data_IF_845806963763
#
_entry.id   IF_845806963763
#
_cell.length_a   1.000
_cell.length_b   1.000
_cell.length_c   1.000
_cell.angle_alpha   90.00
_cell.angle_beta   90.00
_cell.angle_gamma   90.00
#
_symmetry.space_group_name_H-M   'P 1'
#
loop_
_entity.id
_entity.type
_entity.pdbx_description
1 polymer ?
#
# COMPACT_ATOMS: atom_id res chain seq x y z
N UNK A 1 19.00 -2.50 -19.62
CA UNK A 1 17.75 -2.91 -19.72
C UNK A 1 16.72 -2.11 -18.53
N UNK A 2 16.30 -1.05 -18.92
CA UNK A 2 15.91 -0.04 -18.02
C UNK A 2 14.23 -0.22 -18.04
N UNK A 3 13.76 -0.92 -17.11
CA UNK A 3 12.53 -1.16 -17.14
C UNK A 3 11.76 -0.18 -15.85
N UNK A 4 11.28 1.03 -16.64
CA UNK A 4 10.29 1.64 -15.48
C UNK A 4 9.54 1.29 -14.77
N UNK A 5 9.35 1.11 -13.01
CA UNK A 5 7.57 0.50 -12.93
C UNK A 5 6.53 0.99 -13.18
N UNK A 6 6.47 2.29 -13.93
CA UNK A 6 5.54 2.99 -14.69
C UNK A 6 5.05 1.67 -16.06
N UNK A 7 6.13 1.63 -17.09
CA UNK A 7 6.21 0.53 -18.13
C UNK A 7 5.40 -0.85 -18.10
N UNK A 8 6.02 -1.13 -16.79
CA UNK A 8 5.39 -2.76 -16.26
C UNK A 8 3.83 -2.39 -16.10
N UNK A 9 3.51 -1.65 -15.89
CA UNK A 9 2.11 -0.76 -15.33
C UNK A 9 0.98 -0.50 -16.78
N UNK A 10 2.13 -0.03 -17.49
CA UNK A 10 0.96 0.49 -19.12
C UNK A 10 0.79 -1.08 -19.66
N UNK A 11 1.93 -2.08 -19.69
CA UNK A 11 1.53 -3.30 -20.11
C UNK A 11 0.45 -3.83 -19.21
N UNK A 12 0.22 -3.76 -18.26
CA UNK A 12 -0.85 -4.58 -17.26
C UNK A 12 -2.07 -3.29 -17.07
N UNK A 13 -2.39 -2.38 -17.77
CA UNK A 13 -4.02 -1.98 -17.56
C UNK A 13 -4.35 -2.38 -16.42
N UNK A 14 -5.42 -1.39 -15.59
CA UNK A 14 -6.40 -1.98 -14.73
C UNK A 14 -7.72 -1.60 -15.48
N UNK A 15 -8.47 -2.84 -15.97
CA UNK A 15 -9.82 -2.63 -16.78
C UNK A 15 -10.67 -2.96 -16.25
N UNK A 16 -12.20 -2.48 -16.37
CA UNK A 16 -13.17 -2.37 -15.29
C UNK A 16 -12.98 -2.64 -13.89
N UNK A 17 -12.21 -1.43 -13.24
CA UNK A 17 -11.85 -1.70 -12.03
C UNK A 17 -13.64 -1.78 -11.33
N UNK A 18 -14.55 -2.74 -10.62
CA UNK A 18 -15.56 -2.56 -9.85
C UNK A 18 -15.25 -2.40 -8.43
N UNK A 19 -15.62 -0.99 -8.30
CA UNK A 19 -14.83 -0.74 -6.38
C UNK A 19 -15.90 -1.12 -5.80
N UNK A 20 -15.38 -1.94 -4.55
CA UNK A 20 -16.17 -2.99 -4.16
C UNK A 20 -16.26 -1.88 -2.62
N UNK A 21 -17.65 -1.89 -1.95
CA UNK A 21 -17.65 -1.55 -0.42
C UNK A 21 -17.60 -2.85 0.26
N UNK A 22 -16.28 -3.02 0.89
CA UNK A 22 -15.91 -3.37 1.69
C UNK A 22 -16.78 -3.87 2.98
N UNK A 23 -17.61 -2.66 3.66
CA UNK A 23 -18.00 -2.85 4.34
C UNK A 23 -19.61 -3.16 4.69
N UNK A 24 -19.77 -3.22 3.28
CA UNK A 24 -21.57 -3.90 2.62
C UNK A 24 -21.81 -5.29 2.61
N UNK A 25 -20.62 -5.59 2.15
CA UNK A 25 -20.35 -6.91 1.48
C UNK A 25 -20.83 -7.74 1.89
N UNK A 26 -21.81 -8.90 1.90
CA UNK A 26 -21.96 -10.21 3.06
C UNK A 26 -21.19 -11.33 2.82
N UNK A 27 -20.59 -11.80 1.79
CA UNK A 27 -20.20 -12.65 1.33
C UNK A 27 -18.96 -12.52 0.15
N UNK A 28 -17.86 -13.76 0.35
CA UNK A 28 -16.77 -13.21 -0.31
C UNK A 28 -16.51 -13.25 -1.78
N UNK A 29 -16.55 -12.28 -2.98
CA UNK A 29 -16.97 -12.15 -4.29
C UNK A 29 -15.49 -13.37 -4.91
N UNK A 30 -15.95 -14.43 -5.70
CA UNK A 30 -15.12 -15.25 -6.38
C UNK A 30 -13.87 -14.48 -6.83
N UNK A 31 -13.73 -13.07 -7.30
CA UNK A 31 -12.42 -12.62 -7.46
C UNK A 31 -11.91 -12.03 -6.29
N UNK A 32 -12.11 -12.40 -5.21
CA UNK A 32 -11.04 -12.23 -3.88
C UNK A 32 -10.79 -13.63 -3.09
N UNK A 33 -11.35 -14.49 -3.91
CA UNK A 33 -11.26 -15.72 -3.19
C UNK A 33 -10.37 -16.41 -3.75
N UNK A 34 -9.14 -16.56 -3.04
CA UNK A 34 -7.95 -17.25 -3.13
C UNK A 34 -7.71 -18.59 -2.90
N UNK A 35 -7.24 -19.07 -3.98
CA UNK A 35 -7.40 -21.02 -3.69
C UNK A 35 -6.53 -21.34 -3.10
N UNK A 36 -6.16 -21.71 -1.66
CA UNK A 36 -5.45 -22.87 -0.88
C UNK A 36 -4.01 -23.61 -1.34
N UNK A 37 -4.19 -23.14 -2.79
CA UNK A 37 -2.93 -24.19 -3.79
C UNK A 37 -1.79 -23.61 -3.75
N UNK A 38 -2.13 -21.84 -3.51
CA UNK A 38 -0.76 -21.14 -3.85
C UNK A 38 -0.38 -21.12 -2.39
N UNK A 39 0.45 -22.79 -1.69
CA UNK A 39 1.62 -22.76 -1.06
C UNK A 39 1.30 -22.02 0.69
N UNK A 40 -0.14 -22.23 0.72
CA UNK A 40 -0.42 -21.52 2.30
C UNK A 40 1.18 -21.58 2.55
N UNK A 41 1.42 -20.77 3.46
CA UNK A 41 2.64 -20.96 4.76
C UNK A 41 2.22 -21.78 5.42
N UNK A 42 3.05 -23.02 5.58
CA UNK A 42 2.80 -24.80 6.76
C UNK A 42 3.03 -22.90 8.07
N UNK A 43 2.08 -22.98 8.78
CA UNK A 43 2.72 -22.12 9.87
C UNK A 43 3.17 -23.70 10.59
N UNK A 44 4.59 -23.79 10.51
CA UNK A 44 5.48 -24.88 10.82
C UNK A 44 5.64 -24.55 12.02
N UNK A 45 5.29 -25.46 12.95
CA UNK A 45 5.74 -25.10 14.62
C UNK A 45 7.27 -24.85 14.83
N UNK A 46 7.57 -23.32 15.76
CA UNK A 46 8.04 -22.79 16.48
C UNK A 46 9.57 -22.59 15.91
N UNK A 47 9.76 -22.04 14.94
CA UNK A 47 10.97 -21.33 15.10
C UNK A 47 10.61 -19.54 15.42
N UNK A 48 11.15 -19.37 16.72
CA UNK A 48 11.12 -18.46 17.13
C UNK A 48 12.19 -17.23 16.09
N UNK A 49 12.20 -17.08 15.12
CA UNK A 49 12.79 -16.19 14.37
C UNK A 49 11.47 -15.39 14.15
N UNK A 50 11.98 -13.90 14.56
CA UNK A 50 11.21 -12.92 14.51
C UNK A 50 12.09 -11.71 13.72
N UNK A 51 11.28 -11.06 12.98
CA UNK A 51 11.87 -10.12 12.14
C UNK A 51 12.49 -9.11 12.58
N UNK A 52 14.45 -9.14 12.18
CA UNK A 52 15.00 -8.01 12.62
C UNK A 52 14.28 -6.85 13.15
N UNK A 53 14.70 -6.29 14.19
CA UNK A 53 14.69 -5.04 14.59
C UNK A 53 15.78 -4.11 14.88
N UNK A 54 16.13 -3.23 13.84
CA UNK A 54 17.27 -2.31 14.13
C UNK A 54 17.55 -0.76 14.18
N UNK A 55 17.89 -0.51 15.82
CA UNK A 55 18.23 0.70 16.23
C UNK A 55 19.20 1.58 15.24
N UNK A 56 18.65 2.78 14.36
CA UNK A 56 19.66 3.30 13.62
C UNK A 56 20.15 3.85 14.79
N UNK A 57 20.45 4.75 15.86
CA UNK A 57 21.27 5.22 16.72
C UNK A 57 22.33 3.83 16.34
N UNK A 58 22.30 2.62 16.36
CA UNK A 58 23.63 1.95 16.75
C UNK A 58 24.67 1.69 15.23
N UNK A 59 26.12 2.00 16.51
CA UNK A 59 27.22 2.19 15.71
C UNK A 59 27.57 1.25 14.48
N UNK A 60 26.73 0.14 14.67
CA UNK A 60 26.99 -1.10 13.99
C UNK A 60 25.02 -1.04 12.75
N UNK A 61 24.51 -0.37 12.76
CA UNK A 61 23.45 -0.05 12.47
C UNK A 61 23.34 -0.32 10.62
N UNK A 62 24.67 0.32 10.24
CA UNK A 62 24.90 -0.40 9.00
C UNK A 62 24.83 -1.79 8.17
N UNK A 63 26.09 -2.37 9.15
CA UNK A 63 26.20 -4.07 9.30
C UNK A 63 25.14 -4.94 9.49
N UNK A 64 24.24 -4.44 10.26
CA UNK A 64 22.58 -4.94 11.18
C UNK A 64 22.03 -4.59 9.63
N UNK A 65 21.78 -3.96 9.17
CA UNK A 65 21.29 -3.94 8.06
C UNK A 65 21.04 -5.13 6.68
N UNK A 66 22.98 -4.73 6.51
CA UNK A 66 23.38 -5.04 5.13
C UNK A 66 23.10 -6.88 5.58
N UNK A 67 22.95 -7.13 7.08
CA UNK A 67 23.04 -8.58 6.93
C UNK A 67 21.29 -8.75 6.59
N UNK A 68 20.38 -8.24 7.77
CA UNK A 68 19.05 -8.45 7.51
C UNK A 68 18.30 -8.69 6.00
N UNK A 69 19.23 -7.40 5.06
CA UNK A 69 18.64 -7.72 3.79
C UNK A 69 19.29 -9.13 3.23
N UNK A 70 20.36 -9.29 3.67
CA UNK A 70 20.67 -10.60 3.09
C UNK A 70 20.31 -11.98 3.29
N UNK A 71 19.71 -11.79 4.89
CA UNK A 71 19.27 -13.20 5.35
C UNK A 71 17.82 -13.26 5.59
N UNK A 72 17.16 -12.28 5.53
CA UNK A 72 15.83 -11.97 5.69
C UNK A 72 14.68 -11.11 4.51
N UNK A 73 15.78 -10.48 4.15
CA UNK A 73 14.69 -9.53 2.98
C UNK A 73 13.94 -8.13 3.65
N UNK A 74 13.88 -8.24 4.67
CA UNK A 74 12.75 -7.60 5.34
C UNK A 74 13.70 -7.02 7.23
N UNK A 75 13.24 -5.84 7.35
CA UNK A 75 13.23 -5.60 9.03
C UNK A 75 12.94 -4.51 9.32
N UNK A 76 12.62 -4.03 10.37
CA UNK A 76 12.11 -2.75 11.02
C UNK A 76 13.10 -2.05 11.30
N UNK A 77 13.09 -0.59 11.61
CA UNK A 77 14.01 -0.06 12.25
C UNK A 77 13.56 1.10 13.49
N UNK A 78 14.20 1.24 14.67
CA UNK A 78 13.57 2.08 15.54
C UNK A 78 14.55 3.26 15.57
N UNK A 79 14.58 4.74 16.38
CA UNK A 79 15.46 5.67 16.87
C UNK A 79 15.30 6.56 15.19
N UNK A 80 14.46 6.32 14.69
CA UNK A 80 15.14 6.92 12.31
C UNK A 80 15.07 8.25 12.44
N UNK A 81 14.71 8.69 13.74
CA UNK A 81 14.82 10.57 13.73
C UNK A 81 13.38 11.12 13.30
N UNK A 82 12.39 10.34 12.65
CA UNK A 82 10.99 10.74 12.33
C UNK A 82 9.80 10.88 13.33
N UNK A 83 9.70 11.85 13.47
CA UNK A 83 9.05 12.65 14.80
C UNK A 83 7.37 11.90 15.03
N UNK A 84 7.41 11.72 16.09
CA UNK A 84 6.48 10.49 16.09
C UNK A 84 4.86 11.73 16.45
N UNK A 85 4.51 12.48 16.71
CA UNK A 85 3.95 13.50 16.03
C UNK A 85 3.67 13.70 14.33
N UNK A 86 4.23 13.65 13.79
CA UNK A 86 4.11 13.57 12.38
C UNK A 86 3.65 12.25 11.49
N UNK A 87 3.77 11.31 12.41
CA UNK A 87 3.59 9.58 12.12
C UNK A 87 2.04 9.69 12.36
N UNK A 88 1.90 10.52 13.72
CA UNK A 88 0.41 10.02 13.79
C UNK A 88 -0.48 11.38 12.83
N UNK A 89 -0.33 12.42 12.59
CA UNK A 89 -0.98 13.18 11.49
C UNK A 89 -1.26 12.82 10.27
N UNK A 90 0.24 11.48 9.57
CA UNK A 90 0.28 10.91 8.49
C UNK A 90 -0.72 10.18 8.75
N UNK A 91 -1.43 9.09 9.23
CA UNK A 91 -2.04 8.51 9.97
C UNK A 91 -3.38 8.92 10.22
N UNK A 92 -3.45 9.80 10.64
CA UNK A 92 -5.17 10.51 10.77
C UNK A 92 -5.34 10.93 9.70
N UNK A 93 -4.65 11.64 8.89
CA UNK A 93 -4.70 12.02 7.51
C UNK A 93 -5.29 10.57 6.76
N UNK A 94 -4.40 9.41 6.46
CA UNK A 94 -4.88 8.30 5.69
C UNK A 94 -6.36 7.85 6.22
N UNK A 95 -6.90 8.05 7.50
CA UNK A 95 -8.33 7.31 8.17
C UNK A 95 -9.19 8.54 8.10
N UNK A 96 -9.00 9.86 7.69
CA UNK A 96 -9.81 10.66 6.93
C UNK A 96 -9.97 10.72 5.43
N UNK A 97 -8.85 10.11 4.52
CA UNK A 97 -8.79 9.98 3.53
C UNK A 97 -10.17 9.03 3.08
N UNK A 98 -9.93 7.80 3.60
CA UNK A 98 -10.23 6.57 3.40
C UNK A 98 -11.76 6.18 4.23
N UNK A 99 -12.43 7.30 5.28
CA UNK A 99 -13.58 7.50 5.60
C UNK A 99 -14.42 8.41 4.80
N UNK A 100 -13.72 8.60 3.60
CA UNK A 100 -14.69 9.04 2.65
C UNK A 100 -15.64 8.46 2.25
N UNK A 101 -16.86 9.30 1.67
CA UNK A 101 -18.14 8.53 0.67
C UNK A 101 -17.02 7.76 -1.10
N UNK A 102 -17.56 7.33 -1.25
CA UNK A 102 -16.73 6.20 -2.01
C UNK A 102 -16.70 7.17 -3.38
N UNK A 103 -18.11 8.14 -3.85
CA UNK A 103 -18.23 9.08 -4.74
C UNK A 103 -16.95 10.43 -4.13
N UNK A 104 -16.63 10.29 -3.06
CA UNK A 104 -15.63 11.66 -3.35
C UNK A 104 -14.01 11.14 -3.27
N UNK A 105 -13.93 9.68 -2.93
CA UNK A 105 -12.64 9.13 -3.34
C UNK A 105 -12.66 8.85 -4.24
N UNK A 106 -13.54 8.50 -5.58
CA UNK A 106 -13.49 8.42 -6.81
C UNK A 106 -12.89 9.96 -7.58
N UNK A 107 -13.50 10.87 -7.16
CA UNK A 107 -12.99 11.77 -7.50
C UNK A 107 -10.82 12.12 -7.94
N UNK A 108 -11.02 11.67 -6.84
CA UNK A 108 -9.26 10.80 -7.73
C UNK A 108 -8.66 9.44 -7.77
N UNK A 109 -10.04 9.20 -8.55
CA UNK A 109 -9.68 7.83 -9.07
C UNK A 109 -8.13 7.79 -9.98
N UNK A 110 -7.98 6.57 -9.99
CA UNK A 110 -6.71 6.32 -11.14
C UNK A 110 -6.53 5.98 -11.93
N UNK A 111 -6.29 6.92 -13.45
CA UNK A 111 -6.73 5.78 -14.95
C UNK A 111 -6.26 4.91 -15.07
N UNK A 112 -6.51 4.29 -15.91
CA UNK A 112 -6.42 2.51 -15.78
C UNK A 112 -4.90 2.12 -16.48
N UNK A 113 -4.03 3.31 -17.06
CA UNK A 113 -2.95 3.08 -17.45
C UNK A 113 -1.85 4.09 -16.35
N UNK A 114 -2.58 4.33 -15.67
CA UNK A 114 -1.64 5.54 -14.65
C UNK A 114 -1.05 4.59 -13.61
N UNK A 115 -0.88 5.28 -12.33
CA UNK A 115 -0.23 4.99 -11.05
C UNK A 115 -0.66 5.33 -10.12
N UNK A 116 -0.49 6.94 -9.94
CA UNK A 116 -1.17 7.86 -8.69
C UNK A 116 -2.92 8.05 -8.50
N UNK A 117 -3.17 7.85 -7.96
CA UNK A 117 -4.86 8.17 -7.34
C UNK A 117 -5.20 6.78 -6.19
N UNK A 118 -6.80 7.16 -6.74
CA UNK A 118 -7.39 5.76 -5.76
C UNK A 118 -7.95 4.70 -6.39
N UNK A 119 -7.85 3.40 -6.11
CA UNK A 119 -8.35 2.17 -6.35
C UNK A 119 -7.73 0.97 -5.52
N UNK A 120 -7.90 -0.07 -6.40
CA UNK A 120 -7.37 -1.16 -5.64
C UNK A 120 -5.69 -0.86 -5.59
N UNK A 121 -4.80 -2.07 -5.43
CA UNK A 121 -3.93 -1.80 -5.33
C UNK A 121 -2.78 -2.09 -6.68
N UNK A 122 -2.33 -1.41 -7.22
CA UNK A 122 -1.74 -1.40 -8.77
C UNK A 122 -0.65 -3.10 -9.01
N UNK A 123 -0.39 -3.48 -7.82
CA UNK A 123 0.05 -4.90 -8.06
C UNK A 123 -0.99 -5.87 -8.32
N UNK A 124 -2.24 -5.44 -7.95
CA UNK A 124 -3.19 -6.54 -8.48
C UNK A 124 -3.21 -6.76 -9.74
N UNK A 125 -3.02 -5.99 -10.65
CA UNK A 125 -3.16 -6.42 -11.93
C UNK A 125 -2.10 -7.35 -12.62
N UNK A 126 -1.27 -7.96 -11.54
CA UNK A 126 -0.27 -8.79 -11.73
C UNK A 126 -0.62 -10.60 -11.04
N UNK A 127 -2.11 -10.34 -10.67
CA UNK A 127 -2.30 -11.72 -10.04
C UNK A 127 -3.81 -11.78 -10.82
N UNK A 128 -4.44 -13.33 -10.66
CA UNK A 128 -5.52 -13.31 -11.32
C UNK A 128 -7.06 -13.54 -10.23
N UNK A 129 -6.77 -12.90 -9.27
CA UNK A 129 -7.70 -12.51 -8.00
C UNK A 129 -7.49 -11.16 -7.26
N UNK A 130 -8.06 -10.47 -6.77
CA UNK A 130 -8.13 -9.16 -6.21
C UNK A 130 -7.70 -9.17 -4.47
N UNK A 131 -7.00 -8.32 -3.62
CA UNK A 131 -6.78 -7.91 -2.66
C UNK A 131 -8.03 -7.91 -1.63
N UNK A 132 -8.41 -7.87 -0.77
CA UNK A 132 -8.81 -7.33 -0.07
C UNK A 132 -9.06 -6.39 0.91
N UNK A 133 -8.76 -5.16 0.01
CA UNK A 133 -8.55 -4.23 -0.24
C UNK A 133 -8.30 -2.58 -0.66
N UNK A 134 -8.94 -1.55 -0.39
CA UNK A 134 -8.72 -0.51 -1.36
C UNK A 134 -7.44 0.54 -0.99
N UNK A 135 -6.57 1.17 -1.80
CA UNK A 135 -5.64 1.94 -2.01
C UNK A 135 -5.90 3.09 -2.28
N UNK A 136 -4.99 4.04 -2.17
CA UNK A 136 -4.19 5.40 -2.49
C UNK A 136 -2.71 5.07 -2.97
N UNK A 137 -2.74 5.47 -4.19
CA UNK A 137 -1.14 5.90 -4.33
C UNK A 137 -0.91 7.29 -4.77
N UNK A 138 0.20 7.75 -4.51
CA UNK A 138 0.69 9.24 -4.04
C UNK A 138 2.04 9.17 -5.49
N UNK A 139 2.00 9.67 -6.37
CA UNK A 139 3.64 9.78 -7.34
C UNK A 139 3.00 11.32 -7.37
N UNK A 140 4.54 12.16 -7.21
CA UNK A 140 4.63 13.54 -7.54
C UNK A 140 3.88 14.50 -6.12
N UNK A 141 3.09 15.29 -6.73
CA UNK A 141 2.59 16.31 -5.35
C UNK A 141 1.29 15.74 -4.92
N UNK A 142 0.91 15.74 -3.75
CA UNK A 142 -0.42 15.34 -2.89
C UNK A 142 -1.16 16.22 -3.18
N UNK A 143 -0.62 17.50 -3.56
CA UNK A 143 -1.72 18.61 -3.76
C UNK A 143 -2.64 17.92 -4.79
N UNK A 144 -2.60 17.71 -5.82
CA UNK A 144 -3.82 17.67 -7.32
C UNK A 144 -4.60 16.61 -6.71
N UNK A 145 -4.09 15.68 -5.90
CA UNK A 145 -5.47 14.48 -5.64
C UNK A 145 -6.19 15.59 -4.24
N UNK A 146 -5.55 16.01 -3.39
CA UNK A 146 -5.98 16.70 -2.46
C UNK A 146 -7.10 17.95 -2.83
N UNK A 147 -6.75 18.85 -3.79
CA UNK A 147 -7.68 19.18 -4.38
C UNK A 147 -9.10 19.00 -4.93
N UNK A 148 -8.79 17.65 -5.48
CA UNK A 148 -10.08 16.62 -5.97
C UNK A 148 -10.83 16.08 -4.53
N UNK A 149 -10.20 16.05 -3.95
CA UNK A 149 -11.23 15.06 -2.43
C UNK A 149 -11.00 16.41 -1.52
N UNK A 150 -10.44 17.35 -1.08
CA UNK A 150 -10.99 18.74 -0.10
C UNK A 150 -11.14 19.93 -0.75
N UNK A 151 -12.19 20.15 -1.74
CA UNK A 151 -11.80 21.43 -2.83
C UNK A 151 -11.74 22.88 -1.81
N UNK A 152 -12.75 22.65 -0.32
CA UNK A 152 -12.73 23.99 0.61
C UNK A 152 -11.61 23.25 1.25
N UNK A 153 -10.55 22.53 1.62
CA UNK A 153 -9.83 22.73 2.70
C UNK A 153 -8.73 21.88 1.95
N UNK A 154 -7.93 21.64 1.06
CA UNK A 154 -6.87 21.00 0.85
C UNK A 154 -5.45 21.86 1.74
N UNK A 155 -5.66 22.78 1.57
CA UNK A 155 -4.52 23.67 1.99
C UNK A 155 -3.53 22.56 3.45
N UNK A 156 -4.81 21.89 4.45
CA UNK A 156 -3.83 21.05 5.50
C UNK A 156 -3.12 19.65 4.90
N UNK A 157 -2.95 19.92 3.86
CA UNK A 157 -2.48 18.12 3.19
C UNK A 157 -1.62 18.24 2.44
#
# INVERSE_FOLDING_TARGET
MHTRVADAFKAHPMVNQKHLDLKSMKELPESHAWLSQDGSPSYGSSSSEQVPVINLKDPNAMKLVGHACKTWGVFQVTNHGVPTNLLEEMEAAGRKLFALPIQQKLKAARAPDGVSGYGVARISSFFPKLMWSEGFTIIGSPYEHARKLWPNRYSRF
#
